data_IF_372579509499
#
_entry.id   IF_372579509499
#
_cell.length_a   1.000
_cell.length_b   1.000
_cell.length_c   1.000
_cell.angle_alpha   90.00
_cell.angle_beta   90.00
_cell.angle_gamma   90.00
#
_symmetry.space_group_name_H-M   'P 1'
#
loop_
_entity.id
_entity.type
_entity.pdbx_description
1 polymer ?
#
# COMPACT_ATOMS: atom_id res chain seq x y z
N UNK A 1 -25.48 -0.75 2.78
CA UNK A 1 -26.30 -0.12 2.71
C UNK A 1 -25.90 0.96 2.32
N UNK A 2 -26.20 1.80 0.98
CA UNK A 2 -26.00 2.73 0.02
C UNK A 2 -26.70 3.68 0.03
N UNK A 3 -26.03 4.70 1.07
CA UNK A 3 -26.72 6.53 1.23
C UNK A 3 -26.64 6.78 -0.26
N UNK A 4 -27.87 6.69 -0.60
CA UNK A 4 -28.38 7.84 -1.83
C UNK A 4 -28.17 9.33 -1.35
N UNK A 5 -27.54 9.63 -2.26
CA UNK A 5 -28.15 11.20 -2.80
C UNK A 5 -28.78 11.85 -1.38
N UNK A 6 -28.47 13.08 -0.70
CA UNK A 6 -28.87 14.63 -0.52
C UNK A 6 -28.60 15.36 -1.35
N UNK A 7 -29.63 15.49 -2.16
CA UNK A 7 -29.47 16.77 -2.96
C UNK A 7 -30.07 17.90 -2.18
N UNK A 8 -29.72 18.67 -2.68
CA UNK A 8 -29.84 20.38 -1.97
C UNK A 8 -28.71 21.39 -1.42
N UNK A 9 -28.09 21.95 -1.70
CA UNK A 9 -27.24 23.19 -1.74
C UNK A 9 -26.40 23.65 -3.07
N UNK A 10 -27.30 24.26 -4.27
CA UNK A 10 -26.32 25.11 -5.14
C UNK A 10 -25.50 26.86 -4.53
N UNK A 11 -24.44 26.39 -3.75
CA UNK A 11 -24.08 27.29 -3.67
C UNK A 11 -23.05 27.75 -4.41
N UNK A 12 -22.90 29.00 -5.34
CA UNK A 12 -22.32 29.06 -6.08
C UNK A 12 -20.69 28.83 -5.62
N UNK A 13 -19.95 28.11 -6.34
CA UNK A 13 -18.53 28.11 -6.03
C UNK A 13 -17.75 28.72 -7.41
N UNK A 14 -17.35 30.24 -6.52
CA UNK A 14 -16.02 31.12 -7.51
C UNK A 14 -15.00 30.41 -7.37
N UNK A 15 -14.53 29.95 -8.08
CA UNK A 15 -12.47 28.76 -8.45
C UNK A 15 -11.91 29.48 -6.96
N UNK A 16 -12.25 29.24 -5.72
CA UNK A 16 -10.91 29.43 -4.81
C UNK A 16 -10.07 28.20 -5.09
N UNK A 17 -8.83 28.82 -5.79
CA UNK A 17 -7.96 27.75 -6.08
C UNK A 17 -8.62 26.52 -6.80
N UNK A 18 -7.81 25.95 -8.29
CA UNK A 18 -7.97 24.77 -8.89
C UNK A 18 -6.96 23.60 -8.31
N UNK A 19 -6.40 23.50 -7.40
CA UNK A 19 -6.16 22.75 -6.50
C UNK A 19 -6.94 21.87 -5.21
N UNK A 20 -8.06 22.74 -4.66
CA UNK A 20 -8.62 22.37 -3.68
C UNK A 20 -9.48 21.40 -3.89
N UNK A 21 -10.24 20.82 -4.94
CA UNK A 21 -10.91 19.60 -5.15
C UNK A 21 -9.87 18.31 -4.91
N UNK A 22 -8.69 18.23 -5.19
CA UNK A 22 -7.71 17.02 -4.24
C UNK A 22 -7.84 17.32 -2.94
N UNK A 23 -7.77 18.30 -2.03
CA UNK A 23 -7.63 18.10 -0.82
C UNK A 23 -9.08 18.25 -0.33
N UNK A 24 -10.55 18.19 -0.38
CA UNK A 24 -10.98 17.70 -0.73
C UNK A 24 -11.39 16.77 0.88
N UNK A 25 -11.84 16.49 2.34
CA UNK A 25 -12.18 15.16 2.85
C UNK A 25 -12.30 14.24 2.25
N UNK A 26 -13.86 14.33 0.87
CA UNK A 26 -14.43 12.96 -0.03
C UNK A 26 -13.65 12.66 -0.48
N UNK A 27 -12.36 13.37 -1.40
CA UNK A 27 -11.53 13.01 -1.87
C UNK A 27 -10.41 12.29 -1.84
N UNK A 28 -10.06 12.57 -0.48
CA UNK A 28 -8.40 12.54 -0.29
C UNK A 28 -9.38 10.38 0.51
N UNK A 29 -10.32 10.09 1.18
CA UNK A 29 -10.80 8.90 1.22
C UNK A 29 -11.22 8.35 0.28
N UNK A 30 -11.66 9.09 -1.10
CA UNK A 30 -11.37 7.91 -2.36
C UNK A 30 -10.65 7.50 -2.86
N UNK A 31 -9.28 8.66 -2.56
CA UNK A 31 -8.27 8.19 -3.07
C UNK A 31 -7.57 7.19 -2.33
N UNK A 32 -7.43 7.00 -0.92
CA UNK A 32 -7.14 6.42 0.16
C UNK A 32 -7.80 5.34 -0.04
N UNK A 33 -8.78 4.88 -0.36
CA UNK A 33 -9.12 3.59 -0.51
C UNK A 33 -8.92 2.45 -2.08
N UNK A 34 -9.10 3.78 -2.70
CA UNK A 34 -8.14 3.05 -4.14
C UNK A 34 -7.23 2.29 -4.36
N UNK A 35 -5.97 3.15 -3.16
CA UNK A 35 -4.91 2.79 -3.00
C UNK A 35 -4.45 2.04 -2.30
N UNK A 36 -5.51 1.53 -1.23
CA UNK A 36 -5.92 0.22 0.07
C UNK A 36 -6.28 -1.04 -1.05
N UNK A 37 -7.07 -0.37 -1.87
CA UNK A 37 -8.00 -1.77 -2.77
C UNK A 37 -6.58 -2.42 -3.84
N UNK A 38 -5.94 -1.16 -4.73
CA UNK A 38 -4.89 -1.93 -5.68
C UNK A 38 -3.86 -2.71 -4.44
N UNK A 39 -3.03 -1.97 -3.51
CA UNK A 39 -1.93 -2.82 -2.76
C UNK A 39 -2.89 -3.99 -2.07
N UNK A 40 -3.88 -4.19 -1.84
CA UNK A 40 -4.15 -5.10 -0.94
C UNK A 40 -4.47 -6.26 -2.30
N UNK A 41 -4.94 -5.32 -3.87
CA UNK A 41 -4.86 -6.98 -4.50
C UNK A 41 -3.73 -7.35 -5.50
N UNK A 42 -2.84 -6.54 -5.67
CA UNK A 42 -1.28 -6.59 -5.64
C UNK A 42 -0.70 -7.95 -4.66
N UNK A 43 -1.04 -7.84 -3.22
CA UNK A 43 -0.63 -8.82 -2.42
C UNK A 43 -1.56 -10.36 -2.56
N UNK A 44 -2.55 -10.28 -2.94
CA UNK A 44 -3.09 -11.24 -2.85
C UNK A 44 -2.56 -11.95 -4.69
N UNK A 45 -2.07 -10.76 -5.39
CA UNK A 45 -1.36 -11.68 -7.03
C UNK A 45 -0.27 -12.36 -6.43
N UNK A 46 0.53 -12.09 -5.63
CA UNK A 46 1.36 -12.33 -5.13
C UNK A 46 1.29 -13.42 -4.28
N UNK A 47 0.69 -13.42 -3.50
CA UNK A 47 0.46 -14.58 -2.54
C UNK A 47 -0.13 -16.19 -3.77
N UNK A 48 -0.91 -15.39 -4.70
CA UNK A 48 -1.46 -16.52 -5.77
C UNK A 48 -0.03 -17.29 -6.71
N UNK A 49 0.53 -16.17 -7.11
CA UNK A 49 1.87 -16.45 -7.83
C UNK A 49 2.76 -17.34 -6.96
N UNK A 50 3.11 -17.24 -5.78
CA UNK A 50 3.98 -18.24 -4.81
C UNK A 50 3.20 -19.70 -5.11
N UNK A 51 1.94 -20.24 -5.23
CA UNK A 51 1.72 -21.38 -5.38
C UNK A 51 1.60 -21.79 -6.62
N UNK A 52 1.68 -20.46 -7.64
CA UNK A 52 1.67 -20.99 -9.31
C UNK A 52 3.21 -21.48 -9.57
N UNK A 53 3.89 -21.04 -8.57
CA UNK A 53 5.44 -21.04 -9.42
C UNK A 53 6.58 -22.57 -8.86
N UNK A 54 6.60 -23.04 -9.57
CA UNK A 54 7.38 -24.36 -8.99
C UNK A 54 8.77 -24.33 -8.57
N UNK A 55 9.18 -23.54 -8.76
CA UNK A 55 10.80 -23.26 -8.24
C UNK A 55 10.85 -22.59 -6.41
N UNK A 56 11.63 -23.34 -5.88
CA UNK A 56 11.85 -22.86 -4.51
C UNK A 56 12.47 -21.61 -4.05
N UNK A 57 13.99 -21.54 -5.56
CA UNK A 57 14.13 -20.53 -4.92
C UNK A 57 13.61 -19.09 -5.57
N UNK A 58 12.59 -19.60 -6.58
CA UNK A 58 11.55 -18.08 -7.05
C UNK A 58 10.47 -18.07 -6.26
N UNK A 59 10.07 -19.26 -5.96
CA UNK A 59 8.98 -18.90 -4.16
C UNK A 59 9.33 -18.16 -3.75
N UNK A 60 10.68 -18.49 -2.38
CA UNK A 60 11.10 -17.64 -1.74
C UNK A 60 11.33 -16.32 -1.88
N UNK A 61 11.75 -15.94 -3.20
CA UNK A 61 11.71 -14.39 -4.09
C UNK A 61 10.43 -13.55 -4.15
N UNK A 62 9.68 -14.39 -4.15
CA UNK A 62 7.90 -13.99 -4.40
C UNK A 62 7.67 -13.68 -2.63
N UNK A 63 7.55 -14.69 -2.35
CA UNK A 63 7.50 -14.57 -0.23
C UNK A 63 8.30 -12.93 0.13
N UNK A 64 9.43 -13.20 -0.13
CA UNK A 64 10.03 -11.94 -0.11
C UNK A 64 9.34 -10.24 -0.42
N UNK A 65 9.30 -10.43 -1.87
CA UNK A 65 8.43 -9.51 -2.13
C UNK A 65 6.73 -8.99 -1.82
N UNK A 66 6.50 -10.09 -1.74
CA UNK A 66 4.89 -9.76 -0.72
C UNK A 66 4.90 -8.95 0.36
N UNK A 67 6.03 -8.83 0.97
CA UNK A 67 6.27 -7.85 1.68
C UNK A 67 5.66 -6.35 1.47
N UNK A 68 6.00 -5.48 0.52
CA UNK A 68 6.11 -4.38 0.06
C UNK A 68 4.61 -3.96 -0.22
N UNK A 69 3.91 -4.39 -0.62
CA UNK A 69 2.21 -4.39 -0.86
C UNK A 69 1.77 -4.27 0.38
N UNK A 70 2.07 -5.46 1.69
CA UNK A 70 1.87 -5.04 2.53
C UNK A 70 1.90 -3.92 3.34
N UNK A 71 3.38 -3.18 3.17
CA UNK A 71 3.66 -1.98 3.70
C UNK A 71 2.69 -0.75 3.05
N UNK A 72 2.39 -1.37 1.48
CA UNK A 72 2.02 0.14 0.97
C UNK A 72 0.28 0.05 1.29
N UNK A 73 -0.52 -1.34 1.84
CA UNK A 73 -1.80 -1.15 2.54
C UNK A 73 -1.74 0.06 3.97
N UNK A 74 -0.50 -0.60 4.60
CA UNK A 74 -0.07 0.15 6.27
C UNK A 74 -0.25 1.77 5.66
N UNK A 75 0.74 2.09 4.79
CA UNK A 75 0.70 3.56 4.90
C UNK A 75 -0.49 4.06 4.09
N UNK A 76 -1.16 3.81 3.32
CA UNK A 76 -2.18 4.18 2.87
C UNK A 76 -3.42 4.36 3.45
N UNK A 77 -3.44 3.41 4.82
CA UNK A 77 -4.83 3.20 5.92
C UNK A 77 -4.00 4.45 6.86
N UNK A 78 -2.83 4.43 7.37
CA UNK A 78 -1.98 5.26 7.73
C UNK A 78 -2.42 6.69 7.17
N UNK A 79 -2.44 7.25 6.13
CA UNK A 79 -2.47 8.58 5.63
C UNK A 79 -4.25 8.67 5.63
N UNK A 80 -5.20 7.89 5.99
CA UNK A 80 -6.37 8.06 6.35
C UNK A 80 -6.17 8.19 8.60
N UNK A 81 -5.44 8.02 8.97
CA UNK A 81 -5.46 8.04 10.74
C UNK A 81 -4.52 8.65 10.78
N UNK A 82 -4.98 10.18 11.47
CA UNK A 82 -3.27 10.88 12.20
C UNK A 82 -2.95 9.87 13.64
N UNK A 83 -2.08 9.47 13.53
CA UNK A 83 -1.12 9.02 14.56
C UNK A 83 0.50 9.34 13.80
N UNK A 84 0.90 9.61 15.38
CA UNK A 84 2.48 10.13 15.26
C UNK A 84 3.54 8.77 15.06
N UNK A 85 3.35 7.84 15.53
CA UNK A 85 4.01 6.37 15.56
C UNK A 85 3.88 5.84 13.35
N UNK A 86 2.91 6.30 13.04
CA UNK A 86 3.07 5.84 11.62
C UNK A 86 4.20 5.28 11.09
N UNK A 87 5.29 6.83 11.32
CA UNK A 87 6.09 7.22 10.11
C UNK A 87 7.49 5.98 10.80
N UNK A 88 7.98 6.17 12.27
CA UNK A 88 8.64 4.85 12.65
C UNK A 88 7.84 3.80 12.39
N UNK A 89 7.07 3.37 12.22
CA UNK A 89 6.71 2.35 11.77
C UNK A 89 7.14 1.98 9.73
N UNK A 90 6.64 2.77 9.21
CA UNK A 90 7.23 2.74 8.03
C UNK A 90 8.72 2.76 7.55
N UNK A 91 9.49 3.84 8.39
CA UNK A 91 11.03 3.33 7.81
C UNK A 91 11.40 2.08 8.62
N UNK A 92 10.95 1.54 10.10
CA UNK A 92 11.41 0.11 10.19
C UNK A 92 11.02 -0.99 9.08
N UNK A 93 9.59 -0.72 8.39
CA UNK A 93 9.02 -1.47 7.63
C UNK A 93 10.46 -1.48 6.37
N UNK A 94 10.55 -0.30 5.91
CA UNK A 94 10.94 -0.14 5.02
C UNK A 94 12.64 -0.83 5.03
N UNK A 95 13.60 -0.35 6.01
CA UNK A 95 14.56 -0.99 6.22
C UNK A 95 14.46 -2.97 6.59
N UNK A 96 13.73 -2.91 7.52
CA UNK A 96 13.37 -4.61 7.40
C UNK A 96 13.35 -5.32 6.09
N UNK A 97 12.29 -4.55 4.98
CA UNK A 97 12.06 -5.14 3.79
C UNK A 97 13.71 -5.45 2.93
N UNK A 98 14.34 -4.44 3.03
CA UNK A 98 15.62 -4.36 2.78
C UNK A 98 16.52 -5.36 3.25
N UNK A 99 16.27 -5.45 4.34
CA UNK A 99 17.02 -6.67 4.88
C UNK A 99 16.78 -8.30 5.30
N UNK A 100 15.48 -8.28 4.67
CA UNK A 100 14.73 -9.38 4.22
C UNK A 100 15.43 -9.94 2.73
N UNK A 101 15.32 -8.86 1.75
CA UNK A 101 16.12 -9.67 0.59
C UNK A 101 17.35 -9.49 0.64
N UNK A 102 18.00 -8.99 1.53
CA UNK A 102 19.35 -9.23 1.30
C UNK A 102 20.04 -10.55 1.93
N UNK A 103 19.21 -10.72 3.12
CA UNK A 103 19.14 -11.72 3.83
C UNK A 103 19.07 -13.25 2.85
N UNK A 104 17.72 -13.25 2.33
CA UNK A 104 17.34 -14.10 1.17
C UNK A 104 18.46 -14.20 -0.12
N UNK A 105 18.85 -13.22 -0.68
CA UNK A 105 20.05 -13.19 -1.20
C UNK A 105 21.28 -14.45 -1.21
N UNK A 106 21.61 -14.02 0.08
CA UNK A 106 22.65 -14.78 1.08
C UNK A 106 22.48 -16.07 1.17
N UNK A 107 20.96 -16.57 1.78
CA UNK A 107 20.54 -17.75 1.79
C UNK A 107 20.90 -18.84 0.44
N UNK A 108 20.80 -17.86 -0.60
CA UNK A 108 20.10 -18.63 -1.97
C UNK A 108 21.72 -18.67 -2.53
N UNK A 109 22.49 -17.89 -2.29
CA UNK A 109 24.05 -18.19 -2.67
C UNK A 109 24.79 -18.46 -1.60
N UNK A 110 24.20 -19.22 -0.71
CA UNK A 110 24.59 -19.77 0.45
C UNK A 110 26.18 -19.44 0.69
N UNK A 111 26.14 -17.83 1.10
CA UNK A 111 27.45 -16.82 1.34
C UNK A 111 28.43 -16.91 0.42
N UNK A 112 28.53 -17.32 -0.99
CA UNK A 112 29.54 -17.20 -2.03
C UNK A 112 29.37 -15.85 -2.51
N UNK A 113 30.22 -15.36 -2.45
CA UNK A 113 30.17 -13.76 -2.62
C UNK A 113 30.36 -13.44 -4.15
#
# INVERSE_FOLDING_TARGET
>A
MISLFSAGETSTYEPADPSQWLITPTAVNVIGGIGVAVCSLALLLGVVLIFRVRGNVSRAVLADAAFYPMVGVFLTTALLRSTAITFDIAMLAGLLGILSTVGLARVVSRGRR
#
